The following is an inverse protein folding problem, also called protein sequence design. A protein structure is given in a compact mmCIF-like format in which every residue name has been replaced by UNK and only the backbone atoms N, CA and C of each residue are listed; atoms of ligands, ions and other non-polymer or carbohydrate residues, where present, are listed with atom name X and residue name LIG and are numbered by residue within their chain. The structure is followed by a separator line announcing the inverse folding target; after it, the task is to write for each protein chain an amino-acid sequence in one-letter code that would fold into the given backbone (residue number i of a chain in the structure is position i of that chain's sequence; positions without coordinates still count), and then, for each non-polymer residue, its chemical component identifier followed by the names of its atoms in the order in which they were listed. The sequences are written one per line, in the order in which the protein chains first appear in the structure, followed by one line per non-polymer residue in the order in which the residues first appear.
data_IF_909085849901
#
_entry.id   IF_909085849901
#
_cell.length_a   1.000
_cell.length_b   1.000
_cell.length_c   1.000
_cell.angle_alpha   90.00
_cell.angle_beta   90.00
_cell.angle_gamma   90.00
#
_symmetry.space_group_name_H-M   'P 1'
#
loop_
_entity.id
_entity.type
_entity.pdbx_description
1 polymer ?
#
# COMPACT_ATOMS: atom_id res chain seq x y z
N UNK A 1 -10.30 -18.21 15.35
CA UNK A 1 -9.78 -19.05 14.22
C UNK A 1 -9.30 -18.07 13.14
N UNK A 2 -8.52 -18.47 12.42
CA UNK A 2 -7.24 -18.18 11.26
C UNK A 2 -8.28 -18.23 10.39
N UNK A 3 -8.80 -16.70 9.86
CA UNK A 3 -9.07 -16.64 8.82
C UNK A 3 -9.03 -16.61 7.27
N UNK A 4 -8.20 -17.55 7.27
CA UNK A 4 -7.58 -17.67 5.66
C UNK A 4 -8.34 -17.93 4.40
N UNK A 5 -8.14 -16.63 4.10
CA UNK A 5 -9.56 -16.39 2.94
C UNK A 5 -8.18 -16.84 1.16
N UNK A 6 -9.42 -17.95 0.85
CA UNK A 6 -8.66 -18.31 -0.65
C UNK A 6 -8.35 -17.06 -1.02
N UNK A 7 -7.08 -17.84 -2.22
CA UNK A 7 -6.86 -16.75 -3.29
C UNK A 7 -7.54 -15.72 -4.15
N UNK A 8 -8.75 -16.38 -4.28
CA UNK A 8 -9.59 -15.89 -5.20
C UNK A 8 -10.87 -15.02 -4.22
N UNK A 9 -11.24 -15.50 -3.00
CA UNK A 9 -11.49 -14.07 -1.83
C UNK A 9 -11.21 -13.03 -1.78
N UNK A 10 -9.41 -13.28 -1.83
CA UNK A 10 -8.86 -12.36 -1.53
C UNK A 10 -8.51 -11.70 -2.74
N UNK A 11 -8.53 -11.25 -3.56
CA UNK A 11 -8.81 -10.86 -5.18
C UNK A 11 -9.91 -10.06 -4.77
N UNK A 12 -10.92 -10.74 -4.70
CA UNK A 12 -12.47 -10.13 -4.51
C UNK A 12 -12.41 -8.75 -4.14
N UNK A 13 -11.67 -9.11 -2.29
CA UNK A 13 -11.84 -8.36 -1.41
C UNK A 13 -10.78 -7.12 -1.37
N UNK A 14 -9.78 -7.43 -2.57
CA UNK A 14 -8.73 -6.04 -2.82
C UNK A 14 -9.77 -5.15 -4.06
N UNK A 15 -10.81 -6.05 -4.39
CA UNK A 15 -11.47 -5.07 -5.68
C UNK A 15 -12.42 -4.19 -4.55
N UNK A 16 -12.50 -3.81 -3.51
CA UNK A 16 -13.58 -3.15 -2.39
C UNK A 16 -13.19 -2.12 -1.79
N UNK A 17 -13.70 -1.06 -1.78
CA UNK A 17 -13.04 -0.12 -0.62
C UNK A 17 -12.74 -0.26 0.98
N UNK A 18 -11.54 -0.57 1.30
CA UNK A 18 -11.53 -0.78 3.11
C UNK A 18 -11.94 0.48 3.95
N UNK A 19 -12.25 1.26 3.09
CA UNK A 19 -13.03 2.36 3.70
C UNK A 19 -14.58 2.63 4.27
N UNK A 20 -15.14 2.51 2.78
CA UNK A 20 -16.42 2.50 2.86
C UNK A 20 -17.12 1.07 2.56
N UNK A 21 -16.38 0.06 2.14
CA UNK A 21 -17.05 -1.19 1.90
C UNK A 21 -17.70 -1.05 0.03
N UNK A 22 -17.42 -0.50 -0.89
CA UNK A 22 -18.26 -0.19 -2.18
C UNK A 22 -17.22 -1.07 -2.67
N UNK A 23 -17.93 -1.96 -3.99
CA UNK A 23 -17.05 -2.64 -4.77
C UNK A 23 -16.79 -1.76 -6.22
N UNK A 24 -15.25 -1.46 -6.44
CA UNK A 24 -14.79 -0.76 -7.33
C UNK A 24 -14.97 -1.85 -8.67
N UNK A 25 -15.12 -2.92 -8.27
CA UNK A 25 -15.18 -4.18 -9.46
C UNK A 25 -16.69 -4.11 -10.21
N UNK A 26 -17.51 -3.97 -9.40
CA UNK A 26 -18.81 -3.92 -9.34
C UNK A 26 -19.36 -1.74 -10.25
N UNK A 27 -17.93 -0.95 -10.06
CA UNK A 27 -17.85 0.16 -10.75
C UNK A 27 -18.99 1.16 -9.77
N UNK A 28 -18.84 0.22 -8.38
CA UNK A 28 -19.33 1.24 -7.45
C UNK A 28 -18.40 2.30 -6.73
N UNK A 29 -18.64 3.37 -6.06
CA UNK A 29 -17.84 4.17 -5.72
C UNK A 29 -18.61 5.65 -4.17
N UNK A 30 -18.25 5.67 -3.57
CA UNK A 30 -18.55 7.14 -2.49
C UNK A 30 -17.90 8.47 -3.06
N UNK A 31 -18.40 9.16 -3.19
CA UNK A 31 -18.01 10.65 -3.49
C UNK A 31 -17.30 11.22 -2.70
N UNK A 32 -17.65 11.03 -0.76
CA UNK A 32 -16.82 11.63 0.15
C UNK A 32 -16.04 10.55 0.63
N UNK A 33 -16.07 9.42 0.05
CA UNK A 33 -14.63 8.87 0.28
C UNK A 33 -13.21 8.76 -0.08
N UNK A 34 -12.16 9.40 0.29
CA UNK A 34 -10.64 9.45 0.26
C UNK A 34 -10.36 8.18 -0.76
N UNK A 35 -10.54 7.11 -0.15
CA UNK A 35 -9.99 5.93 -0.66
C UNK A 35 -10.52 5.34 -2.17
N UNK A 36 -11.71 6.19 -2.29
CA UNK A 36 -12.77 5.96 -3.81
C UNK A 36 -12.05 6.99 -4.02
N UNK A 37 -11.91 8.11 -4.24
CA UNK A 37 -11.52 9.32 -5.35
C UNK A 37 -12.64 9.58 -6.30
N UNK A 38 -13.64 9.31 -6.45
CA UNK A 38 -14.77 9.63 -7.16
C UNK A 38 -14.64 8.77 -8.58
N UNK A 39 -14.10 7.57 -8.67
CA UNK A 39 -13.94 7.00 -9.94
C UNK A 39 -13.74 5.46 -9.45
N UNK A 40 -14.17 4.16 -10.35
CA UNK A 40 -14.17 2.94 -9.89
C UNK A 40 -12.50 2.27 -10.00
N UNK A 41 -12.48 1.60 -11.55
CA UNK A 41 -11.32 0.87 -11.57
C UNK A 41 -10.52 1.71 -12.32
N UNK A 42 -10.99 2.39 -13.55
CA UNK A 42 -10.34 3.37 -14.43
C UNK A 42 -10.88 5.05 -14.26
N UNK A 43 -9.95 5.52 -14.72
CA UNK A 43 -10.23 7.29 -14.66
C UNK A 43 -9.51 7.79 -15.93
N UNK A 44 -9.95 9.13 -16.57
CA UNK A 44 -9.43 9.78 -17.66
C UNK A 44 -8.07 10.17 -17.01
N UNK A 45 -7.29 10.77 -17.67
CA UNK A 45 -5.75 11.19 -17.23
C UNK A 45 -5.91 12.35 -16.56
N UNK A 46 -5.52 12.71 -15.31
CA UNK A 46 -5.41 13.71 -14.47
C UNK A 46 -4.47 14.85 -14.79
N UNK A 47 -3.66 14.43 -15.71
CA UNK A 47 -3.07 15.61 -16.20
C UNK A 47 -3.30 16.30 -17.47
N UNK A 48 -4.20 15.60 -18.06
CA UNK A 48 -5.07 16.68 -18.79
C UNK A 48 -5.68 16.91 -19.23
N UNK A 49 -6.86 16.42 -18.13
CA UNK A 49 -8.01 16.00 -18.10
C UNK A 49 -8.77 15.20 -19.02
N UNK A 50 -8.19 13.64 -19.79
CA UNK A 50 -8.34 13.03 -20.46
C UNK A 50 -8.27 13.57 -21.66
N UNK A 51 -7.68 14.45 -22.12
CA UNK A 51 -7.65 14.95 -23.41
C UNK A 51 -6.75 13.92 -24.23
N UNK A 52 -5.38 13.34 -23.70
CA UNK A 52 -5.04 11.85 -24.32
C UNK A 52 -5.22 10.94 -24.90
N UNK A 53 -6.80 10.51 -24.02
CA UNK A 53 -7.74 9.52 -24.04
C UNK A 53 -6.62 8.11 -23.29
N UNK A 54 -5.99 8.17 -22.84
CA UNK A 54 -5.58 7.37 -21.97
C UNK A 54 -6.32 7.33 -20.74
N UNK A 55 -6.55 5.94 -20.17
CA UNK A 55 -6.91 5.69 -18.89
C UNK A 55 -6.12 5.35 -18.21
N UNK A 56 -6.38 5.89 -16.57
CA UNK A 56 -5.11 5.14 -15.74
C UNK A 56 -6.46 4.17 -14.88
N UNK A 57 -5.23 3.48 -14.22
CA UNK A 57 -5.60 2.53 -13.95
C UNK A 57 -5.15 2.66 -12.05
N UNK A 58 -6.65 2.15 -11.33
CA UNK A 58 -6.59 2.22 -10.05
C UNK A 58 -5.50 1.14 -9.81
N UNK A 59 -4.28 1.65 -8.64
CA UNK A 59 -3.75 1.00 -7.85
C UNK A 59 -4.12 0.21 -6.42
N UNK A 60 -4.61 -0.95 -6.66
CA UNK A 60 -5.78 -1.51 -5.62
C UNK A 60 -4.55 -1.47 -3.91
N UNK A 61 -3.26 -1.75 -4.03
CA UNK A 61 -3.18 -2.15 -2.91
C UNK A 61 -2.33 -0.88 -2.56
N UNK A 62 -1.86 0.36 -3.06
CA UNK A 62 -1.30 1.46 -2.85
C UNK A 62 -2.82 2.47 -2.16
N UNK A 63 -3.80 2.11 -2.79
CA UNK A 63 -5.10 2.92 -2.52
C UNK A 63 -5.45 2.55 -1.13
N UNK A 64 -5.34 0.92 -0.63
CA UNK A 64 -6.17 0.58 0.57
C UNK A 64 -4.44 1.09 1.66
N UNK A 65 -3.44 1.06 1.14
CA UNK A 65 -2.41 1.13 2.18
C UNK A 65 -2.09 2.66 2.12
N UNK A 66 -3.01 3.54 1.75
CA UNK A 66 -2.38 5.10 1.68
C UNK A 66 -4.31 5.98 2.32
N UNK A 67 -5.44 4.32 2.41
CA UNK A 67 -6.69 5.08 2.60
C UNK A 67 -6.73 6.42 1.43
N UNK A 68 -6.45 6.29 0.79
CA UNK A 68 -6.10 7.16 -0.40
C UNK A 68 -6.54 7.04 -1.83
N UNK A 69 -7.45 7.09 -2.78
CA UNK A 69 -7.45 6.63 -4.17
C UNK A 69 -6.12 7.00 -5.22
N UNK A 70 -5.38 5.51 -5.58
CA UNK A 70 -3.96 5.33 -6.35
C UNK A 70 -4.10 5.34 -7.60
N UNK A 71 -2.96 5.66 -8.34
CA UNK A 71 -3.30 5.65 -10.14
C UNK A 71 -2.63 5.45 -10.70
N UNK A 72 -2.32 4.26 -12.04
CA UNK A 72 -0.99 4.21 -12.48
C UNK A 72 -1.57 4.44 -13.71
N UNK A 73 -0.95 5.11 -14.56
CA UNK A 73 -0.91 5.87 -15.87
C UNK A 73 0.13 6.38 -17.05
N UNK A 74 0.34 6.98 -17.65
CA UNK A 74 1.07 7.56 -18.28
C UNK A 74 0.81 8.62 -19.22
N UNK A 75 0.00 9.73 -19.46
CA UNK A 75 -0.02 11.01 -20.49
C UNK A 75 0.46 10.85 -21.80
N UNK A 76 0.20 10.73 -22.81
CA UNK A 76 1.10 10.91 -23.78
C UNK A 76 1.67 12.73 -24.09
N UNK A 77 0.80 13.44 -23.52
CA UNK A 77 1.26 14.87 -23.32
C UNK A 77 2.37 15.49 -22.62
N UNK A 78 2.42 14.50 -21.55
CA UNK A 78 3.63 15.00 -20.42
C UNK A 78 4.11 13.61 -19.72
N UNK A 79 4.65 13.19 -20.61
CA UNK A 79 5.39 11.78 -20.39
C UNK A 79 6.41 12.16 -19.03
N UNK A 80 6.72 12.35 -18.70
CA UNK A 80 7.95 13.08 -17.84
C UNK A 80 7.26 13.51 -16.39
N UNK A 81 5.86 13.59 -16.42
CA UNK A 81 5.12 13.96 -15.83
C UNK A 81 4.41 12.57 -14.48
N UNK A 82 4.72 11.46 -15.17
CA UNK A 82 4.17 10.39 -14.74
C UNK A 82 4.80 9.75 -13.20
N UNK A 83 5.88 10.11 -12.85
CA UNK A 83 6.33 10.46 -11.80
C UNK A 83 6.42 11.44 -10.94
N UNK A 84 5.96 12.38 -10.87
CA UNK A 84 5.42 13.28 -10.57
C UNK A 84 3.70 14.14 -10.04
N UNK A 85 2.77 13.54 -10.58
CA UNK A 85 1.76 13.46 -10.30
C UNK A 85 1.55 12.46 -8.57
N UNK A 86 2.57 12.22 -7.73
CA UNK A 86 2.67 11.87 -6.36
C UNK A 86 1.79 12.81 -5.51
N UNK A 87 1.95 14.12 -5.58
CA UNK A 87 2.21 15.39 -5.78
C UNK A 87 0.60 15.99 -4.94
N UNK A 88 -0.28 15.75 -4.05
CA UNK A 88 -1.61 16.73 -3.82
C UNK A 88 -0.95 17.56 -2.88
N UNK A 89 -1.42 18.71 -3.88
CA UNK A 89 -1.84 19.73 -3.39
C UNK A 89 -2.34 19.94 -1.88
N UNK A 90 -1.80 20.86 -1.24
CA UNK A 90 -1.77 20.83 0.40
C UNK A 90 -2.90 20.36 1.21
N UNK A 91 -2.87 19.26 2.13
CA UNK A 91 -2.46 19.84 3.46
C UNK A 91 -1.40 18.69 3.74
N UNK A 92 0.04 19.40 3.87
CA UNK A 92 1.18 18.56 4.47
C UNK A 92 0.87 18.58 5.21
N UNK A 93 0.72 17.30 5.71
CA UNK A 93 0.77 16.48 7.20
C UNK A 93 1.09 15.07 6.89
N UNK A 94 0.29 14.44 6.25
CA UNK A 94 -0.06 12.95 5.89
C UNK A 94 0.44 12.10 4.80
N UNK A 95 1.09 12.99 3.56
CA UNK A 95 1.87 12.26 2.27
C UNK A 95 2.94 11.61 2.93
N UNK A 96 4.00 12.44 3.80
CA UNK A 96 5.13 11.86 4.64
C UNK A 96 4.78 10.78 5.12
N UNK A 97 3.70 9.96 5.74
CA UNK A 97 3.84 9.20 6.52
C UNK A 97 3.51 7.45 6.29
N UNK A 98 3.13 7.77 4.75
CA UNK A 98 3.41 6.20 3.75
C UNK A 98 4.68 5.90 3.47
N UNK A 99 5.46 6.61 3.07
CA UNK A 99 6.83 5.94 2.68
C UNK A 99 7.20 6.31 3.62
N UNK A 100 7.34 6.63 4.80
CA UNK A 100 8.29 6.46 5.75
C UNK A 100 7.91 5.26 6.81
N UNK A 101 6.13 5.51 6.61
CA UNK A 101 5.25 3.99 7.73
C UNK A 101 6.51 2.85 7.09
N UNK A 102 6.45 2.48 5.76
CA UNK A 102 6.78 1.65 5.03
C UNK A 102 8.38 1.36 5.42
N UNK A 103 9.08 2.57 5.12
CA UNK A 103 10.67 2.23 5.86
C UNK A 103 10.93 1.88 7.28
N UNK A 104 9.98 2.01 8.16
CA UNK A 104 10.04 2.08 9.38
C UNK A 104 9.86 0.95 10.00
N UNK A 105 8.69 0.15 9.08
CA UNK A 105 8.33 -1.12 8.88
C UNK A 105 9.55 -2.16 8.87
N UNK A 106 10.20 -2.21 7.37
CA UNK A 106 11.38 -2.50 6.98
C UNK A 106 12.54 -2.48 7.97
N UNK A 107 13.00 -1.41 8.51
CA UNK A 107 13.97 -1.09 9.55
C UNK A 107 13.40 -2.28 10.58
N UNK A 108 12.10 -2.10 11.26
CA UNK A 108 12.01 -2.65 12.45
C UNK A 108 12.19 -4.75 12.02
N UNK A 109 11.72 -4.50 10.99
CA UNK A 109 11.75 -6.53 10.67
C UNK A 109 13.73 -6.42 10.27
N UNK A 110 14.58 -5.89 9.96
CA UNK A 110 15.70 -6.32 10.29
C UNK A 110 16.27 -5.93 11.32
N UNK A 111 16.07 -5.19 12.61
CA UNK A 111 16.25 -5.15 13.91
C UNK A 111 15.63 -6.42 14.20
N UNK A 112 14.59 -6.69 14.33
CA UNK A 112 14.48 -8.23 14.81
C UNK A 112 14.77 -9.11 13.81
N UNK A 113 15.37 -9.43 13.03
CA UNK A 113 15.92 -10.41 12.25
C UNK A 113 17.46 -10.45 12.97
N UNK A 114 18.03 -9.81 13.16
CA UNK A 114 19.30 -9.45 13.64
C UNK A 114 19.64 -9.81 14.96
N UNK A 115 18.29 -9.50 16.12
CA UNK A 115 18.11 -10.64 17.33
C UNK A 115 17.83 -11.59 17.52
N UNK A 116 16.84 -12.13 16.20
CA UNK A 116 16.98 -13.49 16.42
C UNK A 116 18.26 -14.31 15.66
N UNK A 117 19.03 -14.00 15.22
CA UNK A 117 20.03 -14.39 14.98
C UNK A 117 20.93 -14.30 16.14
N UNK A 118 21.16 -13.11 16.50
CA UNK A 118 21.93 -13.51 17.97
C UNK A 118 21.63 -14.54 18.83
N UNK A 119 20.41 -14.20 19.36
CA UNK A 119 19.74 -15.14 20.43
C UNK A 119 19.68 -17.12 19.44
N UNK A 120 20.01 -17.25 18.35
CA UNK A 120 20.13 -18.57 18.12
C UNK A 120 21.79 -18.61 18.18
N UNK A 121 22.68 -17.80 18.48
CA UNK A 121 24.32 -18.03 18.32
C UNK A 121 24.68 -18.18 19.88
N UNK A 122 23.78 -17.21 20.56
CA UNK A 122 24.14 -17.51 22.24
C UNK A 122 23.22 -18.38 22.80
N UNK A 123 22.01 -19.24 21.97
CA UNK A 123 21.76 -21.01 22.47
C UNK A 123 23.10 -21.51 22.76
N UNK A 124 24.14 -21.47 21.65
CA UNK A 124 24.91 -22.34 21.66
C UNK A 124 26.44 -22.28 22.76
N UNK A 125 26.26 -20.81 23.60
CA UNK A 125 27.17 -20.89 24.33
C UNK A 125 27.26 -21.50 25.78
N UNK A 126 25.68 -21.65 26.05
CA UNK A 126 25.40 -21.95 27.25
C UNK A 126 24.90 -22.99 27.81
N UNK A 127 26.77 -23.84 27.62
CA UNK A 127 26.73 -25.43 28.37
C UNK A 127 28.11 -25.25 28.83
N UNK A 128 27.87 -24.83 30.16
CA UNK A 128 28.77 -25.31 31.44
C UNK A 128 28.72 -24.20 32.70
N UNK A 129 27.95 -25.09 33.65
CA UNK A 129 28.80 -25.23 35.07
C UNK A 129 28.08 -25.78 35.84
N UNK A 130 28.37 -27.12 35.45
CA UNK A 130 28.10 -28.38 36.48
C UNK A 130 28.42 -28.26 37.53
N UNK A 131 28.07 -27.59 38.66
CA UNK A 131 28.73 -27.22 40.07
C UNK A 131 29.30 -28.42 40.29
N UNK A 132 30.36 -28.99 40.75
CA UNK A 132 30.53 -30.07 41.62
C UNK A 132 30.52 -29.69 42.67
N UNK A 133 29.99 -30.94 43.90
CA UNK A 133 30.45 -31.20 45.10
C UNK A 133 30.94 -32.49 45.24
#
# INVERSE_FOLDING_TARGET
MDNVLTIEELRQHMGSCFTCGVSWTDDHVSLDCSECGGYSLERPCPLCDGQCGVQWKRDFAMSHACSKARWVGVCMSYPEAATAVQLPVATATAATSCAAAAAHQLRLAQELCSRLEQLSTSSTTGVNKSTRI
#
